data_IF_596247564930
#
_entry.id   IF_596247564930
#
_cell.length_a   1.000
_cell.length_b   1.000
_cell.length_c   1.000
_cell.angle_alpha   90.00
_cell.angle_beta   90.00
_cell.angle_gamma   90.00
#
_symmetry.space_group_name_H-M   'P 1'
#
loop_
_entity.id
_entity.type
_entity.pdbx_description
1 polymer ?
#
# COMPACT_ATOMS: atom_id res chain seq x y z
N UNK A 1 -34.29 -0.99 15.97
CA UNK A 1 -33.45 -0.24 16.74
C UNK A 1 -32.04 -1.12 16.63
N UNK A 2 -31.24 -0.52 16.19
CA UNK A 2 -29.78 -1.25 16.31
C UNK A 2 -29.53 -1.81 17.63
N UNK A 3 -29.33 -2.84 18.12
CA UNK A 3 -28.84 -3.34 19.32
C UNK A 3 -27.05 -3.06 19.62
N UNK A 4 -26.82 -2.38 20.65
CA UNK A 4 -25.09 -2.19 20.55
C UNK A 4 -24.24 -3.27 20.71
N UNK A 5 -24.56 -5.01 20.73
CA UNK A 5 -24.24 -5.81 20.65
C UNK A 5 -25.12 -6.74 21.59
N UNK A 6 -24.72 -8.70 21.44
CA UNK A 6 -25.63 -9.58 22.16
C UNK A 6 -24.41 -9.94 23.49
N UNK A 7 -25.29 -10.10 24.43
CA UNK A 7 -24.44 -10.79 25.89
C UNK A 7 -25.51 -12.08 26.12
N UNK A 8 -24.44 -13.30 26.50
CA UNK A 8 -25.33 -14.24 27.14
C UNK A 8 -25.13 -14.31 28.91
N UNK A 9 -25.91 -14.54 29.62
CA UNK A 9 -25.61 -14.47 31.09
C UNK A 9 -25.70 -15.73 31.48
N UNK A 10 -25.07 -16.55 32.06
CA UNK A 10 -25.20 -17.80 32.46
C UNK A 10 -24.93 -17.53 34.71
N UNK A 11 -25.93 -17.33 34.95
CA UNK A 11 -25.97 -17.50 36.61
C UNK A 11 -26.65 -18.03 37.11
N UNK A 12 -26.60 -19.03 38.28
CA UNK A 12 -27.25 -19.95 38.86
C UNK A 12 -28.74 -18.96 39.97
N UNK A 13 -27.93 -18.27 40.26
CA UNK A 13 -29.05 -16.78 40.78
C UNK A 13 -29.74 -16.17 40.37
N UNK A 14 -31.10 -16.37 39.99
CA UNK A 14 -32.56 -15.66 39.54
C UNK A 14 -32.17 -13.74 39.88
N UNK A 15 -31.98 -14.10 41.05
CA UNK A 15 -31.58 -12.31 41.30
C UNK A 15 -30.54 -11.44 40.40
N UNK A 16 -29.78 -12.21 40.55
CA UNK A 16 -28.08 -11.65 39.92
C UNK A 16 -28.53 -12.10 37.95
N UNK A 17 -28.89 -12.91 37.61
CA UNK A 17 -29.51 -12.91 36.56
C UNK A 17 -30.40 -11.57 36.07
N UNK A 18 -31.65 -11.86 36.81
CA UNK A 18 -32.25 -10.56 36.38
C UNK A 18 -31.77 -9.12 36.44
N UNK A 19 -31.23 -8.84 37.65
CA UNK A 19 -30.41 -7.39 37.73
C UNK A 19 -29.81 -6.88 36.75
N UNK A 20 -28.27 -7.99 36.05
CA UNK A 20 -27.93 -7.67 34.97
C UNK A 20 -28.16 -7.78 33.31
N UNK A 21 -29.50 -8.96 33.64
CA UNK A 21 -30.28 -8.50 32.23
C UNK A 21 -31.12 -7.20 32.11
N UNK A 22 -31.89 -6.80 33.07
CA UNK A 22 -32.79 -5.43 33.27
C UNK A 22 -31.81 -4.21 33.01
N UNK A 23 -30.09 -4.33 33.51
CA UNK A 23 -29.48 -3.19 33.21
C UNK A 23 -29.06 -2.84 31.99
N UNK A 24 -28.27 -3.93 31.57
CA UNK A 24 -27.79 -4.41 30.11
C UNK A 24 -28.99 -4.23 29.30
N UNK A 25 -30.28 -4.87 28.98
CA UNK A 25 -31.28 -4.17 28.42
C UNK A 25 -31.40 -2.76 27.95
N UNK A 26 -31.73 -2.02 29.44
CA UNK A 26 -31.72 -0.76 29.97
C UNK A 26 -30.20 0.34 28.90
N UNK A 27 -29.25 -0.21 28.57
CA UNK A 27 -28.41 0.43 27.90
C UNK A 27 -28.33 -0.31 26.79
N UNK A 28 -29.13 -0.71 26.07
CA UNK A 28 -29.90 -1.49 24.99
C UNK A 28 -28.64 -2.56 24.02
N UNK A 29 -28.43 -3.45 24.76
CA UNK A 29 -28.15 -4.81 24.21
C UNK A 29 -29.11 -5.51 24.25
N UNK A 30 -28.73 -6.90 23.99
CA UNK A 30 -29.35 -7.80 23.42
C UNK A 30 -29.28 -8.73 24.46
N UNK A 31 -29.66 -9.51 25.56
CA UNK A 31 -29.13 -10.21 26.79
C UNK A 31 -30.45 -11.33 26.60
N UNK A 32 -29.46 -12.46 25.97
CA UNK A 32 -30.14 -13.97 26.66
C UNK A 32 -29.50 -14.44 28.12
N UNK A 33 -30.39 -14.58 28.48
CA UNK A 33 -30.01 -15.22 30.41
C UNK A 33 -30.64 -16.14 30.50
N UNK A 34 -29.53 -16.92 31.41
CA UNK A 34 -29.94 -18.30 31.24
C UNK A 34 -29.86 -18.69 33.39
N UNK A 35 -30.51 -20.01 33.81
CA UNK A 35 -29.98 -20.35 34.85
C UNK A 35 -29.18 -21.68 35.23
N UNK A 36 -29.66 -22.50 34.48
CA UNK A 36 -29.26 -23.53 33.98
C UNK A 36 -28.21 -24.09 33.16
N UNK A 37 -26.88 -24.15 33.44
CA UNK A 37 -25.54 -24.35 32.81
C UNK A 37 -25.85 -25.88 31.83
N UNK A 38 -26.97 -26.38 31.70
CA UNK A 38 -27.39 -27.48 30.56
C UNK A 38 -27.64 -26.64 29.39
N UNK A 39 -26.73 -27.79 28.63
CA UNK A 39 -26.73 -27.07 26.86
C UNK A 39 -26.20 -25.81 26.46
N UNK A 40 -25.29 -25.19 27.67
CA UNK A 40 -24.84 -23.49 27.72
C UNK A 40 -23.92 -23.42 26.52
N UNK A 41 -22.90 -24.50 25.98
CA UNK A 41 -22.25 -24.22 25.31
C UNK A 41 -22.91 -24.38 23.36
N UNK A 42 -23.91 -25.16 23.40
CA UNK A 42 -25.07 -25.35 22.64
C UNK A 42 -25.45 -23.98 22.40
N UNK A 43 -26.43 -23.44 23.19
CA UNK A 43 -27.39 -21.84 23.47
C UNK A 43 -26.09 -20.89 23.26
N UNK A 44 -25.10 -20.62 23.89
CA UNK A 44 -23.70 -19.56 23.62
C UNK A 44 -23.59 -19.97 21.98
N UNK A 45 -23.19 -20.91 21.36
CA UNK A 45 -22.96 -20.95 19.84
C UNK A 45 -24.60 -20.72 18.74
N UNK A 46 -25.49 -21.13 19.21
CA UNK A 46 -26.58 -20.77 18.35
C UNK A 46 -27.01 -18.84 18.52
N UNK A 47 -26.82 -18.42 19.54
CA UNK A 47 -27.36 -17.12 19.71
C UNK A 47 -26.16 -15.86 19.36
N UNK A 48 -25.19 -16.66 19.17
CA UNK A 48 -23.61 -16.22 18.79
C UNK A 48 -23.12 -14.62 19.64
N UNK A 49 -23.23 -14.97 20.79
CA UNK A 49 -23.10 -13.50 21.54
C UNK A 49 -21.61 -13.07 21.21
N UNK A 50 -21.79 -12.04 21.97
CA UNK A 50 -20.44 -10.78 21.34
C UNK A 50 -19.61 -11.28 23.23
N UNK A 51 -20.13 -11.19 24.09
CA UNK A 51 -20.00 -11.49 25.17
C UNK A 51 -20.76 -12.54 26.36
N UNK A 52 -20.26 -13.44 27.03
CA UNK A 52 -20.78 -14.25 27.59
C UNK A 52 -20.39 -13.92 28.96
N UNK A 53 -21.19 -13.83 29.85
CA UNK A 53 -20.61 -13.51 31.61
C UNK A 53 -21.42 -14.64 32.34
N UNK A 54 -19.94 -15.13 32.75
CA UNK A 54 -20.33 -16.67 33.31
C UNK A 54 -19.57 -16.89 34.51
N UNK A 55 -20.99 -17.44 35.33
CA UNK A 55 -20.74 -17.48 36.90
C UNK A 55 -19.48 -18.81 36.83
N UNK A 56 -18.30 -18.84 38.33
CA UNK A 56 -17.46 -19.40 38.23
C UNK A 56 -18.09 -20.73 38.73
N UNK A 57 -19.13 -20.63 39.63
CA UNK A 57 -19.59 -21.59 40.55
C UNK A 57 -21.27 -21.91 40.05
N UNK A 58 -21.05 -23.16 39.11
CA UNK A 58 -22.40 -23.29 38.64
C UNK A 58 -22.70 -24.82 39.05
N UNK A 59 -24.19 -25.29 39.52
CA UNK A 59 -25.07 -26.44 39.82
C UNK A 59 -24.28 -27.77 38.90
N UNK A 60 -23.50 -28.70 39.75
CA UNK A 60 -22.81 -29.62 38.88
C UNK A 60 -22.08 -29.73 37.61
N UNK A 61 -22.09 -28.01 37.04
CA UNK A 61 -20.34 -27.93 36.04
C UNK A 61 -19.39 -26.42 36.59
N UNK A 62 -18.20 -26.60 36.35
CA UNK A 62 -17.64 -24.92 36.57
C UNK A 62 -18.01 -24.33 35.69
N UNK A 63 -17.91 -23.18 35.42
CA UNK A 63 -18.01 -22.23 34.77
C UNK A 63 -16.45 -22.43 34.09
N UNK A 64 -15.53 -22.83 35.06
CA UNK A 64 -14.40 -22.87 34.19
C UNK A 64 -14.23 -23.62 33.22
N UNK A 65 -14.75 -24.98 33.02
CA UNK A 65 -15.12 -26.52 32.40
C UNK A 65 -15.87 -25.47 30.88
N UNK A 66 -16.74 -25.30 30.85
CA UNK A 66 -17.73 -23.98 30.29
C UNK A 66 -16.26 -23.27 29.35
N UNK A 67 -16.05 -22.24 30.29
CA UNK A 67 -14.81 -21.55 29.46
C UNK A 67 -13.70 -22.35 28.64
N UNK A 68 -13.02 -23.18 29.35
CA UNK A 68 -12.19 -24.17 28.28
C UNK A 68 -12.97 -24.79 26.95
N UNK A 69 -13.65 -25.53 26.84
CA UNK A 69 -14.84 -25.84 25.86
C UNK A 69 -15.00 -24.49 25.03
N UNK A 70 -15.73 -23.62 25.18
CA UNK A 70 -15.85 -22.29 24.46
C UNK A 70 -14.36 -22.24 23.77
N UNK A 71 -13.13 -21.74 24.73
CA UNK A 71 -12.17 -21.72 24.20
C UNK A 71 -11.19 -22.72 22.75
N UNK A 72 -11.34 -24.15 23.81
CA UNK A 72 -10.97 -25.20 22.95
C UNK A 72 -12.12 -25.16 21.10
N UNK A 73 -12.80 -25.10 21.62
CA UNK A 73 -14.09 -25.16 20.42
C UNK A 73 -13.66 -24.06 19.30
N UNK A 74 -13.23 -22.97 19.59
CA UNK A 74 -12.66 -21.57 18.75
C UNK A 74 -13.87 -20.81 18.86
N UNK A 75 -14.80 -21.23 19.67
CA UNK A 75 -16.01 -19.70 19.38
C UNK A 75 -15.72 -18.36 19.67
N UNK A 76 -16.26 -17.65 18.73
CA UNK A 76 -15.55 -16.24 18.67
C UNK A 76 -16.30 -15.29 19.83
N UNK A 77 -16.54 -15.80 20.73
CA UNK A 77 -17.43 -14.57 21.86
C UNK A 77 -16.20 -14.21 22.84
N UNK A 78 -16.46 -13.19 23.11
CA UNK A 78 -15.43 -13.09 24.43
C UNK A 78 -15.95 -13.63 26.01
N UNK A 79 -15.51 -14.08 26.43
CA UNK A 79 -16.01 -14.33 28.17
C UNK A 79 -15.59 -13.41 29.73
N UNK A 80 -16.32 -13.13 30.25
CA UNK A 80 -16.05 -12.64 31.62
C UNK A 80 -16.80 -13.02 32.31
N UNK A 81 -15.74 -13.37 33.87
CA UNK A 81 -16.17 -14.29 34.70
C UNK A 81 -16.89 -13.55 35.94
N UNK A 82 -18.08 -14.75 36.36
CA UNK A 82 -18.81 -13.86 37.56
C UNK A 82 -17.70 -14.86 38.52
N UNK A 83 -17.88 -14.09 39.87
CA UNK A 83 -17.29 -14.78 40.79
C UNK A 83 -17.51 -14.04 42.50
N UNK A 84 -18.00 -15.04 43.34
CA UNK A 84 -17.69 -14.31 44.85
C UNK A 84 -16.24 -14.52 45.39
N UNK A 85 -15.67 -15.31 45.02
CA UNK A 85 -14.28 -14.89 45.78
C UNK A 85 -13.72 -13.82 45.29
N UNK A 86 -12.57 -13.18 45.66
CA UNK A 86 -11.99 -12.05 45.57
C UNK A 86 -10.81 -12.45 45.56
N UNK A 87 -10.00 -14.07 45.87
CA UNK A 87 -8.73 -14.65 45.38
C UNK A 87 -7.81 -14.14 44.22
N UNK A 88 -6.87 -13.78 44.37
CA UNK A 88 -6.32 -13.34 42.99
C UNK A 88 -5.63 -14.56 42.10
N UNK A 89 -5.52 -15.62 42.89
CA UNK A 89 -5.49 -16.50 41.79
C UNK A 89 -6.04 -17.48 41.50
N UNK A 90 -7.31 -17.52 41.37
CA UNK A 90 -8.92 -18.20 40.40
C UNK A 90 -9.07 -17.00 39.57
N UNK A 91 -8.72 -15.82 39.50
CA UNK A 91 -8.89 -14.63 38.47
C UNK A 91 -7.69 -14.87 37.56
N UNK A 92 -6.46 -15.31 38.11
CA UNK A 92 -5.34 -15.52 37.35
C UNK A 92 -5.84 -16.57 36.43
N UNK A 93 -6.11 -17.59 37.43
CA UNK A 93 -6.56 -19.05 36.10
C UNK A 93 -7.22 -18.85 35.22
N UNK A 94 -8.43 -18.32 35.57
CA UNK A 94 -9.34 -18.14 34.68
C UNK A 94 -8.53 -16.89 33.39
N UNK A 95 -8.12 -16.00 33.37
CA UNK A 95 -7.30 -15.44 32.65
C UNK A 95 -6.39 -16.01 31.50
N UNK A 96 -5.61 -16.89 32.11
CA UNK A 96 -4.92 -17.92 31.53
C UNK A 96 -5.42 -19.59 31.31
N UNK A 97 -7.11 -19.40 31.02
CA UNK A 97 -7.69 -20.28 30.74
C UNK A 97 -8.85 -19.44 29.02
N UNK A 98 -8.75 -18.33 29.22
CA UNK A 98 -8.93 -17.65 28.08
C UNK A 98 -10.17 -16.81 28.02
N UNK A 99 -10.50 -16.10 29.29
CA UNK A 99 -11.09 -15.07 29.99
C UNK A 99 -10.42 -13.95 29.44
N UNK A 100 -11.40 -12.98 29.39
CA UNK A 100 -10.68 -11.35 29.20
C UNK A 100 -11.13 -10.61 30.26
N UNK A 101 -11.66 -10.81 31.22
CA UNK A 101 -12.11 -9.92 32.40
C UNK A 101 -12.70 -10.79 33.42
N UNK A 102 -12.68 -10.37 34.97
CA UNK A 102 -13.95 -11.18 35.78
C UNK A 102 -14.11 -10.00 36.54
N UNK A 103 -15.35 -10.10 36.92
CA UNK A 103 -16.32 -9.63 37.86
C UNK A 103 -16.73 -10.03 39.55
N UNK A 104 -16.55 -9.47 40.78
CA UNK A 104 -16.36 -9.89 41.79
C UNK A 104 -18.00 -9.56 42.04
N UNK A 105 -18.72 -10.47 43.16
CA UNK A 105 -20.26 -10.32 43.30
C UNK A 105 -19.52 -9.45 44.79
N UNK A 106 -20.73 -9.01 45.53
CA UNK A 106 -22.04 -7.87 44.91
C UNK A 106 -21.16 -7.14 43.98
N UNK A 107 -22.11 -6.86 42.77
CA UNK A 107 -21.31 -5.92 41.41
C UNK A 107 -21.91 -4.73 41.68
N UNK A 108 -20.82 -4.02 41.58
CA UNK A 108 -20.85 -2.23 40.90
C UNK A 108 -21.62 -2.02 39.38
N UNK A 109 -22.46 -1.72 39.13
CA UNK A 109 -23.19 -1.69 38.13
C UNK A 109 -22.55 -0.91 37.06
N UNK A 110 -22.29 0.05 37.53
CA UNK A 110 -21.33 1.03 36.29
C UNK A 110 -20.47 0.42 36.03
N UNK A 111 -19.48 -0.28 36.70
CA UNK A 111 -18.20 -0.98 36.53
C UNK A 111 -18.64 -2.26 35.66
N UNK A 112 -19.93 -2.77 35.97
CA UNK A 112 -20.45 -3.97 34.92
C UNK A 112 -20.68 -3.63 33.29
N UNK A 113 -20.90 -2.05 33.19
CA UNK A 113 -21.86 -0.93 32.07
C UNK A 113 -19.96 -0.73 31.17
N UNK A 114 -19.42 -0.28 32.36
CA UNK A 114 -17.80 0.30 31.81
C UNK A 114 -17.13 -1.31 30.75
N UNK A 115 -17.06 -2.10 31.51
CA UNK A 115 -16.35 -3.63 31.06
C UNK A 115 -16.99 -4.11 29.54
N UNK A 116 -18.43 -4.46 29.89
CA UNK A 116 -19.41 -4.83 29.01
C UNK A 116 -19.14 -3.86 27.74
N UNK A 117 -19.09 -2.33 28.19
CA UNK A 117 -19.11 -1.51 26.70
C UNK A 117 -17.55 -1.54 26.37
N UNK A 118 -16.34 -1.51 26.87
CA UNK A 118 -14.81 -1.50 26.50
C UNK A 118 -14.78 -2.59 25.87
N UNK A 119 -15.64 -4.22 25.60
CA UNK A 119 -15.64 -5.54 25.08
C UNK A 119 -15.85 -5.15 24.12
N UNK A 120 -17.13 -5.12 24.09
CA UNK A 120 -18.02 -4.13 22.65
C UNK A 120 -17.21 -4.02 21.50
N UNK A 121 -17.01 -2.77 22.17
CA UNK A 121 -16.30 -1.38 21.15
C UNK A 121 -14.85 -2.03 20.64
N UNK A 122 -13.83 -2.78 21.85
CA UNK A 122 -12.69 -3.50 21.25
C UNK A 122 -12.95 -5.24 19.93
N UNK A 123 -13.89 -5.55 20.00
CA UNK A 123 -14.95 -6.73 19.27
C UNK A 123 -15.56 -5.86 17.92
N UNK A 124 -16.10 -4.65 17.95
CA UNK A 124 -16.20 -3.81 16.69
C UNK A 124 -15.00 -2.87 16.30
N UNK A 125 -13.98 -2.36 16.60
CA UNK A 125 -12.73 -2.11 16.24
C UNK A 125 -12.13 -3.04 15.76
N UNK A 126 -11.97 -4.25 16.26
CA UNK A 126 -11.11 -5.53 15.68
C UNK A 126 -11.83 -5.81 14.25
N UNK A 127 -12.99 -5.95 14.13
CA UNK A 127 -14.03 -6.20 13.02
C UNK A 127 -13.36 -5.44 11.94
N UNK A 128 -13.80 -3.76 12.50
CA UNK A 128 -13.80 -3.01 10.84
C UNK A 128 -12.23 -2.82 10.73
N UNK A 129 -11.31 -3.10 11.50
CA UNK A 129 -10.07 -3.43 10.93
C UNK A 129 -10.01 -4.55 10.14
N UNK A 130 -10.35 -5.26 10.77
CA UNK A 130 -9.95 -7.00 9.91
C UNK A 130 -11.21 -6.54 8.32
N UNK A 131 -12.08 -5.73 8.14
CA UNK A 131 -12.87 -5.42 7.28
C UNK A 131 -12.33 -4.39 6.15
N UNK A 132 -11.61 -3.96 6.99
CA UNK A 132 -10.93 -3.03 6.40
C UNK A 132 -9.67 -3.26 5.32
N UNK A 133 -8.74 -4.17 6.28
CA UNK A 133 -7.72 -4.84 5.96
C UNK A 133 -8.34 -6.39 4.92
N UNK A 134 -9.67 -6.68 4.61
CA UNK A 134 -10.41 -7.41 3.63
C UNK A 134 -10.56 -6.82 2.53
N UNK A 135 -11.22 -5.17 2.51
CA UNK A 135 -11.04 -4.30 1.50
C UNK A 135 -9.63 -3.93 0.66
N UNK A 136 -9.32 -3.60 1.66
CA UNK A 136 -7.56 -3.17 1.40
C UNK A 136 -7.05 -4.27 0.69
N UNK A 137 -6.89 -5.10 1.16
CA UNK A 137 -6.45 -6.60 0.41
C UNK A 137 -7.12 -7.26 -0.85
N UNK A 138 -8.14 -7.06 -0.95
CA UNK A 138 -9.20 -7.04 -2.31
C UNK A 138 -8.91 -5.98 -3.33
N UNK A 139 -8.59 -4.83 -2.47
CA UNK A 139 -7.94 -4.01 -3.50
C UNK A 139 -6.36 -3.38 -3.74
N UNK A 140 -5.69 -3.98 -3.25
CA UNK A 140 -4.50 -4.11 -3.44
C UNK A 140 -3.22 -5.18 -4.26
N UNK A 141 -3.60 -5.45 -5.38
CA UNK A 141 -2.83 -5.70 -6.32
C UNK A 141 -1.25 -6.71 -5.26
N UNK A 142 -1.90 -7.94 -5.32
CA UNK A 142 -1.03 -8.67 -4.38
C UNK A 142 -0.56 -10.05 -5.52
N UNK A 143 -1.40 -10.01 -6.70
CA UNK A 143 -0.68 -11.02 -7.79
C UNK A 143 0.02 -10.50 -8.16
N UNK A 144 1.82 -10.52 -8.35
CA UNK A 144 3.11 -10.54 -9.19
C UNK A 144 2.72 -10.91 -10.88
N UNK A 145 1.83 -10.32 -11.47
CA UNK A 145 1.29 -10.79 -12.80
C UNK A 145 2.87 -11.09 -13.58
N UNK A 146 2.54 -12.34 -14.06
CA UNK A 146 3.73 -12.49 -14.93
C UNK A 146 4.01 -14.47 -14.99
N UNK A 147 4.18 -14.87 -15.99
CA UNK A 147 4.10 -16.45 -15.73
C UNK A 147 5.34 -17.20 -16.36
N UNK A 148 6.50 -16.00 -17.00
CA UNK A 148 7.37 -16.85 -17.77
C UNK A 148 8.40 -16.02 -17.66
N UNK A 149 9.94 -16.62 -18.23
CA UNK A 149 10.92 -15.95 -18.59
C UNK A 149 11.82 -15.40 -16.87
N UNK A 150 11.64 -14.17 -16.90
CA UNK A 150 12.15 -13.21 -15.95
C UNK A 150 11.48 -12.89 -14.71
N UNK A 151 10.61 -12.67 -14.72
CA UNK A 151 9.66 -12.47 -13.36
C UNK A 151 9.91 -14.14 -12.59
N UNK A 152 9.62 -14.72 -13.28
CA UNK A 152 9.53 -16.35 -12.45
C UNK A 152 10.55 -16.29 -11.81
N UNK A 153 12.22 -15.97 -12.23
CA UNK A 153 13.62 -15.65 -11.40
C UNK A 153 13.25 -14.73 -10.66
N UNK A 154 13.06 -13.92 -10.89
CA UNK A 154 12.57 -12.30 -9.54
C UNK A 154 11.70 -13.15 -8.52
N UNK A 155 10.66 -13.87 -8.99
CA UNK A 155 10.03 -14.35 -7.73
C UNK A 155 10.54 -15.12 -7.12
N UNK A 156 11.38 -16.28 -7.51
CA UNK A 156 12.50 -17.39 -6.95
C UNK A 156 13.57 -16.73 -5.76
N UNK A 157 13.88 -15.27 -6.73
CA UNK A 157 15.29 -14.91 -5.67
C UNK A 157 14.48 -13.96 -4.70
N UNK A 158 12.87 -13.47 -4.70
CA UNK A 158 12.23 -12.87 -3.86
C UNK A 158 11.64 -13.88 -2.53
N UNK A 159 11.70 -15.00 -3.12
CA UNK A 159 11.00 -15.93 -2.16
C UNK A 159 12.34 -16.47 -1.34
N UNK A 160 13.41 -16.77 -1.78
CA UNK A 160 14.76 -17.01 -1.17
C UNK A 160 14.96 -16.30 0.04
N UNK A 161 14.97 -15.01 -0.52
CA UNK A 161 15.31 -13.99 0.35
C UNK A 161 13.91 -13.64 1.71
N UNK A 162 12.83 -13.80 1.23
CA UNK A 162 12.02 -14.02 2.03
C UNK A 162 12.15 -15.04 3.28
N UNK A 163 12.63 -16.54 2.56
CA UNK A 163 13.00 -17.71 3.33
C UNK A 163 14.10 -17.11 4.34
N UNK A 164 14.92 -16.50 3.62
CA UNK A 164 16.11 -16.13 4.99
C UNK A 164 16.20 -15.04 6.17
N UNK A 165 14.91 -14.69 5.93
CA UNK A 165 14.52 -14.07 6.92
C UNK A 165 15.64 -12.13 6.95
N UNK A 166 15.50 -12.30 5.61
CA UNK A 166 17.11 -10.82 5.27
C UNK A 166 16.48 -9.62 6.41
N UNK A 167 17.54 -9.01 6.93
CA UNK A 167 16.81 -7.48 7.57
C UNK A 167 16.49 -6.35 6.84
N UNK A 168 17.37 -6.81 5.70
CA UNK A 168 17.21 -5.43 4.88
C UNK A 168 16.99 -5.81 2.98
N UNK A 169 16.47 -5.43 2.43
CA UNK A 169 16.33 -5.31 0.79
C UNK A 169 16.87 -4.52 -0.10
N UNK A 170 17.57 -4.42 -0.83
CA UNK A 170 17.70 -3.34 -1.59
C UNK A 170 16.98 -3.23 -3.19
N UNK A 171 15.53 -2.94 -3.76
CA UNK A 171 15.12 -2.88 -4.88
C UNK A 171 15.27 -1.86 -5.82
N UNK A 172 16.27 -2.05 -6.94
CA UNK A 172 16.43 -1.28 -7.84
C UNK A 172 15.42 -0.96 -8.94
N UNK A 173 15.50 -0.59 -10.07
CA UNK A 173 15.06 -0.26 -11.19
C UNK A 173 14.13 1.00 -11.87
N UNK A 174 14.00 0.92 -12.97
CA UNK A 174 13.15 2.35 -13.37
C UNK A 174 11.74 2.65 -12.84
N UNK A 175 11.53 3.36 -13.29
CA UNK A 175 10.04 4.13 -12.69
C UNK A 175 8.57 3.43 -13.34
N UNK A 176 7.73 3.01 -12.63
CA UNK A 176 6.68 2.21 -13.04
C UNK A 176 6.80 0.73 -13.37
N UNK A 177 8.41 0.11 -12.70
CA UNK A 177 8.60 -1.73 -12.79
C UNK A 177 7.86 -2.45 -11.85
N UNK A 178 7.40 -1.89 -10.99
CA UNK A 178 6.94 -2.96 -9.79
C UNK A 178 7.53 -2.99 -8.95
N UNK A 179 8.47 -1.90 -8.29
CA UNK A 179 9.52 -2.21 -7.15
C UNK A 179 8.42 -2.39 -5.70
N UNK A 180 7.62 -1.36 -5.78
CA UNK A 180 6.54 -1.62 -4.68
C UNK A 180 5.87 -3.05 -4.18
N UNK A 181 5.81 -3.38 -5.63
CA UNK A 181 5.08 -4.65 -5.96
C UNK A 181 5.87 -5.69 -5.25
N UNK A 182 7.36 -5.80 -5.36
CA UNK A 182 8.03 -7.08 -5.24
C UNK A 182 8.44 -6.43 -4.10
N UNK A 183 8.42 -5.34 -3.23
CA UNK A 183 8.43 -5.15 -1.84
C UNK A 183 7.33 -5.97 -1.07
N UNK A 184 6.28 -5.70 -1.43
CA UNK A 184 4.98 -6.30 -0.78
C UNK A 184 5.22 -7.84 -0.79
N UNK A 185 5.30 -8.35 -2.06
CA UNK A 185 5.42 -9.45 -2.32
C UNK A 185 6.04 -10.34 -0.98
N UNK A 186 7.45 -9.46 -1.36
CA UNK A 186 8.51 -10.38 0.02
C UNK A 186 8.28 -10.23 1.24
N UNK A 187 7.09 -8.89 1.90
CA UNK A 187 6.73 -8.75 3.24
C UNK A 187 5.90 -9.94 2.80
N UNK A 188 4.65 -10.38 2.20
CA UNK A 188 4.04 -11.80 2.19
C UNK A 188 4.55 -13.29 2.08
N UNK A 189 5.33 -13.03 2.04
CA UNK A 189 6.07 -14.18 1.62
C UNK A 189 7.03 -14.41 2.93
N UNK A 190 7.16 -13.89 3.87
CA UNK A 190 8.05 -13.45 5.19
C UNK A 190 7.00 -13.64 6.38
N UNK A 191 6.27 -13.10 6.34
CA UNK A 191 4.93 -12.78 7.36
C UNK A 191 3.96 -13.69 6.76
N UNK A 192 3.12 -13.56 5.99
CA UNK A 192 2.75 -14.75 5.26
C UNK A 192 1.04 -14.40 6.19
N UNK A 193 -0.23 -15.68 6.17
CA UNK A 193 -1.30 -15.65 7.12
C UNK A 193 -1.29 -16.18 8.09
N UNK A 194 0.14 -16.12 8.68
CA UNK A 194 0.39 -16.69 10.10
C UNK A 194 -0.66 -16.72 11.50
N UNK A 195 -0.76 -17.86 11.80
CA UNK A 195 -1.87 -17.51 12.73
C UNK A 195 -1.74 -16.46 14.66
N UNK A 196 -0.73 -15.48 14.05
CA UNK A 196 -1.10 -14.49 14.95
C UNK A 196 -2.00 -12.85 14.08
N UNK A 197 -2.09 -13.10 13.20
CA UNK A 197 -2.41 -11.93 12.33
C UNK A 197 -1.46 -11.46 11.09
N UNK A 198 -2.03 -10.18 10.18
CA UNK A 198 -1.78 -9.65 9.86
C UNK A 198 -0.43 -8.25 9.94
N UNK A 199 1.01 -8.61 9.85
CA UNK A 199 2.12 -7.97 9.83
C UNK A 199 2.35 -6.62 9.41
N UNK A 200 2.71 -5.47 9.83
CA UNK A 200 2.47 -4.46 9.32
C UNK A 200 3.59 -4.14 8.06
N UNK A 201 2.53 -3.22 7.00
CA UNK A 201 4.03 -2.89 5.79
C UNK A 201 3.96 -1.33 5.89
N UNK A 202 4.08 -0.67 6.35
CA UNK A 202 4.24 0.67 6.32
C UNK A 202 5.65 1.30 5.82
N UNK A 203 4.77 2.28 4.18
CA UNK A 203 5.55 3.00 3.31
C UNK A 203 5.89 4.09 2.93
N UNK A 204 6.77 4.97 3.15
CA UNK A 204 7.31 6.07 3.42
C UNK A 204 7.89 6.60 1.65
N UNK A 205 7.03 7.38 1.12
CA UNK A 205 8.46 7.86 -0.45
C UNK A 205 8.90 8.95 0.39
N UNK A 206 10.50 8.69 -0.22
CA UNK A 206 11.42 9.82 0.52
C UNK A 206 11.14 11.10 -0.76
N UNK A 207 10.57 11.08 -1.61
CA UNK A 207 10.60 12.09 -2.71
C UNK A 207 9.34 13.02 -2.39
N UNK A 208 8.50 12.74 -1.62
CA UNK A 208 6.88 13.24 -1.70
C UNK A 208 6.89 13.71 -0.27
N UNK A 209 7.90 13.71 0.26
CA UNK A 209 7.71 14.54 1.92
C UNK A 209 8.80 15.90 2.03
N UNK A 210 8.22 16.68 2.31
CA UNK A 210 8.78 17.91 2.54
C UNK A 210 10.24 17.69 3.52
N UNK A 211 11.40 17.89 3.22
CA UNK A 211 12.70 17.89 3.97
C UNK A 211 12.74 18.28 5.50
N UNK A 212 11.65 18.99 5.76
CA UNK A 212 11.78 19.24 6.96
C UNK A 212 10.45 18.35 8.07
N UNK A 213 9.86 17.45 7.29
CA UNK A 213 8.94 16.51 7.81
C UNK A 213 9.23 15.63 7.57
N UNK A 214 10.60 14.66 6.69
CA UNK A 214 10.45 13.23 6.60
C UNK A 214 11.60 13.02 7.91
N UNK A 215 11.80 13.60 8.63
CA UNK A 215 12.79 13.08 9.93
C UNK A 215 12.06 12.70 11.16
N UNK A 216 11.00 13.97 10.78
CA UNK A 216 10.01 13.28 12.21
C UNK A 216 9.03 12.19 11.50
N UNK A 217 8.35 11.46 10.30
CA UNK A 217 7.67 10.84 9.95
C UNK A 217 8.67 9.42 9.87
N UNK A 218 9.77 9.51 9.44
CA UNK A 218 10.63 7.96 9.92
C UNK A 218 11.03 7.76 10.98
N UNK A 219 11.02 8.62 12.07
CA UNK A 219 11.91 8.36 13.36
C UNK A 219 10.47 9.02 14.55
N UNK A 220 9.68 9.77 14.33
CA UNK A 220 8.90 10.27 15.21
C UNK A 220 9.62 11.46 16.32
N UNK A 221 8.74 12.00 16.87
CA UNK A 221 9.37 13.36 17.68
C UNK A 221 8.55 13.34 18.98
N UNK A 222 9.61 13.97 19.81
CA UNK A 222 9.03 14.25 21.48
C UNK A 222 8.09 16.00 21.31
N UNK A 223 7.15 15.95 22.28
CA UNK A 223 6.81 16.84 22.17
C UNK A 223 7.16 18.42 22.74
N UNK A 224 7.10 19.24 21.82
CA UNK A 224 8.54 20.81 22.18
C UNK A 224 9.68 20.17 21.33
N UNK A 225 9.83 19.54 20.63
CA UNK A 225 11.08 18.96 19.60
C UNK A 225 11.69 20.09 18.59
N UNK A 226 10.22 20.76 17.83
CA UNK A 226 10.69 21.82 17.13
C UNK A 226 9.26 22.51 17.16
N UNK A 227 9.51 23.80 16.83
CA UNK A 227 7.90 24.77 16.47
C UNK A 227 6.77 24.14 16.74
N UNK A 228 6.09 23.65 15.80
CA UNK A 228 4.77 22.79 15.62
C UNK A 228 5.18 21.58 16.48
N UNK A 229 5.69 21.06 17.24
CA UNK A 229 5.50 19.86 17.90
C UNK A 229 4.81 19.83 18.93
N UNK A 230 3.32 19.90 18.96
CA UNK A 230 2.62 20.29 20.17
C UNK A 230 2.04 18.90 20.93
N UNK A 231 2.41 17.65 20.24
CA UNK A 231 2.06 16.55 20.68
C UNK A 231 3.30 15.65 20.21
N UNK A 232 3.19 13.98 21.15
CA UNK A 232 4.41 13.40 20.81
C UNK A 232 4.01 12.59 19.95
N UNK A 233 4.78 12.31 18.58
CA UNK A 233 4.25 11.19 17.73
C UNK A 233 5.54 10.03 16.89
N UNK A 234 5.02 8.92 17.03
CA UNK A 234 5.73 7.83 16.73
C UNK A 234 5.94 8.03 15.60
N UNK A 235 7.23 7.29 14.92
CA UNK A 235 7.74 7.25 13.76
C UNK A 235 7.33 5.98 13.00
N UNK A 236 7.55 5.85 12.09
CA UNK A 236 7.28 4.99 10.69
C UNK A 236 7.99 3.75 11.27
N UNK A 237 8.83 4.23 11.79
CA UNK A 237 10.11 2.57 12.34
C UNK A 237 9.62 2.31 13.59
N UNK A 238 8.83 2.65 14.39
CA UNK A 238 8.14 2.37 14.97
C UNK A 238 6.63 1.42 14.88
N UNK A 239 5.79 2.03 13.99
CA UNK A 239 5.01 1.97 13.47
C UNK A 239 5.19 0.31 13.14
N UNK A 240 5.99 0.04 12.07
CA UNK A 240 6.48 -1.12 11.35
C UNK A 240 6.87 -2.10 12.55
N UNK A 241 6.97 -2.04 13.67
CA UNK A 241 7.45 -3.05 14.33
C UNK A 241 6.85 -4.35 14.03
N UNK A 242 7.83 -5.53 14.24
CA UNK A 242 6.82 -7.33 13.84
C UNK A 242 6.62 -6.89 12.33
N UNK A 243 6.92 -5.99 11.63
CA UNK A 243 5.97 -6.00 10.34
C UNK A 243 7.82 -6.04 9.17
N UNK A 244 7.19 -4.65 8.34
CA UNK A 244 8.04 -3.91 7.30
C UNK A 244 7.96 -2.71 7.17
N UNK A 245 9.27 -2.04 6.49
CA UNK A 245 9.25 -0.82 6.43
C UNK A 245 9.78 -0.54 4.70
N UNK A 246 8.77 0.30 3.84
CA UNK A 246 8.98 0.42 2.66
C UNK A 246 9.75 1.99 2.86
N UNK A 247 10.84 2.13 2.25
CA UNK A 247 11.90 3.57 1.88
C UNK A 247 11.75 3.68 0.50
N UNK A 248 10.63 4.23 -0.08
CA UNK A 248 10.56 4.41 -1.51
C UNK A 248 11.37 5.62 -1.93
N UNK A 249 12.07 5.29 -3.32
CA UNK A 249 12.97 6.16 -3.43
C UNK A 249 13.82 6.90 -2.83
N UNK A 250 14.70 5.75 -1.89
CA UNK A 250 15.93 6.25 -1.34
C UNK A 250 17.03 7.05 -1.76
N UNK A 251 16.69 6.90 -3.08
CA UNK A 251 18.08 7.49 -3.92
C UNK A 251 17.91 9.43 -3.62
N UNK A 252 16.54 10.05 -3.21
CA UNK A 252 16.28 11.57 -2.83
C UNK A 252 16.55 11.58 -1.66
N UNK A 253 17.21 10.83 -0.64
CA UNK A 253 17.38 11.39 0.64
C UNK A 253 18.44 12.31 0.84
N UNK A 254 18.38 13.18 1.22
CA UNK A 254 19.53 13.91 2.06
C UNK A 254 20.48 13.37 2.28
N UNK A 255 21.65 13.56 2.50
CA UNK A 255 23.25 13.26 2.90
C UNK A 255 23.06 13.55 4.61
N UNK A 256 22.40 13.91 5.41
CA UNK A 256 21.76 14.10 6.88
C UNK A 256 20.95 13.03 7.23
N UNK A 257 19.77 12.76 6.53
CA UNK A 257 19.23 11.72 6.63
C UNK A 257 19.70 10.34 6.24
N UNK A 258 20.33 10.23 5.44
CA UNK A 258 21.15 9.43 4.89
C UNK A 258 22.17 8.83 5.99
N UNK A 259 22.66 9.74 7.22
CA UNK A 259 23.79 9.29 7.95
C UNK A 259 22.93 8.77 9.31
N UNK A 260 21.54 9.36 9.55
CA UNK A 260 20.37 8.77 10.47
C UNK A 260 20.01 7.04 10.27
N UNK A 261 20.01 7.04 8.99
CA UNK A 261 19.23 5.99 8.65
C UNK A 261 20.38 4.73 8.55
N UNK A 262 21.54 5.26 8.17
CA UNK A 262 22.97 3.93 8.48
C UNK A 262 22.67 3.25 10.31
N UNK A 263 23.09 4.78 10.89
CA UNK A 263 22.67 4.28 11.93
C UNK A 263 21.41 3.52 12.72
N UNK A 264 20.02 3.96 12.04
CA UNK A 264 19.24 2.92 12.14
C UNK A 264 19.30 1.54 11.71
N UNK A 265 19.95 0.90 10.67
CA UNK A 265 20.21 -0.16 10.23
C UNK A 265 21.42 -0.88 10.84
N UNK A 266 22.29 -0.35 11.34
CA UNK A 266 23.15 -0.78 11.93
C UNK A 266 22.97 -1.29 13.62
N UNK A 267 22.47 -0.05 14.08
CA UNK A 267 22.27 -0.44 15.65
C UNK A 267 21.18 -1.22 15.97
N UNK A 268 19.98 -1.24 14.95
CA UNK A 268 18.62 -1.43 15.23
C UNK A 268 17.79 -0.71 16.18
N UNK A 269 18.23 0.54 15.99
CA UNK A 269 17.66 1.39 17.15
C UNK A 269 17.31 2.35 16.44
N UNK A 270 15.66 3.15 17.02
CA UNK A 270 15.79 4.94 16.09
C UNK A 270 15.55 5.21 18.06
N UNK A 271 15.67 6.45 17.13
CA UNK A 271 15.29 7.75 18.55
C UNK A 271 14.46 8.68 18.11
N UNK A 272 13.33 9.36 18.44
CA UNK A 272 12.65 10.16 18.29
C UNK A 272 13.70 11.92 17.96
N UNK A 273 13.29 12.86 17.25
CA UNK A 273 13.46 13.95 17.20
C UNK A 273 13.74 14.75 18.33
N UNK A 274 14.04 14.91 19.01
CA UNK A 274 14.52 15.31 20.78
C UNK A 274 14.60 14.95 21.78
N UNK A 275 14.45 13.32 21.61
CA UNK A 275 14.55 12.16 22.40
C UNK A 275 16.07 12.17 23.19
N UNK A 276 15.97 11.38 24.17
CA UNK A 276 16.70 10.78 24.69
C UNK A 276 17.27 9.17 24.62
N UNK A 277 16.14 8.63 24.57
CA UNK A 277 15.90 7.06 24.83
C UNK A 277 16.05 6.27 23.04
N UNK A 278 16.92 5.45 23.09
CA UNK A 278 17.23 4.57 22.24
C UNK A 278 15.72 3.22 22.14
N UNK A 279 15.06 3.42 20.86
CA UNK A 279 13.87 2.45 20.91
C UNK A 279 13.82 1.07 20.10
N UNK A 280 13.78 -0.13 20.16
CA UNK A 280 14.52 -0.86 19.77
C UNK A 280 13.54 -1.17 18.35
N UNK A 281 14.18 -1.73 16.88
CA UNK A 281 13.79 -2.02 15.89
C UNK A 281 13.63 -3.17 15.30
N UNK A 282 12.15 -4.24 15.43
CA UNK A 282 11.68 -5.33 15.00
C UNK A 282 10.95 -5.16 13.67
N UNK A 283 12.09 -4.77 12.19
CA UNK A 283 11.29 -4.50 11.18
C UNK A 283 12.38 -4.45 10.17
N UNK A 284 12.04 -5.75 9.02
CA UNK A 284 12.55 -5.67 7.83
C UNK A 284 12.44 -4.52 6.88
N UNK A 285 13.62 -4.33 6.18
CA UNK A 285 13.75 -3.00 5.77
C UNK A 285 13.60 -3.00 4.37
N UNK A 286 12.69 -2.46 3.40
CA UNK A 286 13.07 -2.25 1.88
C UNK A 286 12.96 -0.99 1.67
N UNK A 287 13.99 -1.09 0.37
CA UNK A 287 14.44 0.41 -0.08
C UNK A 287 14.07 0.15 -1.81
N UNK A 288 13.41 1.51 -2.27
CA UNK A 288 13.53 1.56 -3.57
C UNK A 288 14.53 2.48 -4.07
N UNK A 289 14.81 2.45 -5.88
CA UNK A 289 15.11 3.33 -6.18
C UNK A 289 15.42 3.31 -7.68
N UNK A 290 15.29 4.48 -8.94
CA UNK A 290 15.43 4.32 -9.86
C UNK A 290 16.32 4.93 -10.62
N UNK A 291 17.04 5.45 -9.08
CA UNK A 291 18.84 5.82 -10.14
C UNK A 291 19.92 4.86 -9.77
N UNK A 292 21.12 5.49 -10.03
CA UNK A 292 21.45 4.92 -10.22
C UNK A 292 22.75 4.94 -9.05
N UNK A 293 22.49 3.90 -7.72
CA UNK A 293 23.52 4.81 -6.57
C UNK A 293 24.93 4.85 -6.48
N UNK A 294 25.34 4.52 -7.67
CA UNK A 294 26.60 3.81 -8.10
C UNK A 294 27.57 5.62 -8.15
N UNK A 295 26.96 6.05 -8.98
CA UNK A 295 26.88 7.52 -10.12
C UNK A 295 26.49 8.37 -8.38
N UNK A 296 25.57 8.23 -8.03
CA UNK A 296 25.10 9.28 -6.48
C UNK A 296 26.30 9.23 -6.10
N UNK A 297 26.72 8.09 -5.26
CA UNK A 297 28.02 7.90 -4.77
C UNK A 297 29.05 8.42 -5.17
N UNK A 298 29.52 8.37 -6.48
CA UNK A 298 31.03 9.43 -7.23
C UNK A 298 30.76 10.34 -7.41
N UNK A 299 28.94 11.31 -7.22
CA UNK A 299 28.93 12.54 -7.39
C UNK A 299 28.76 12.91 -6.04
N UNK A 300 29.15 12.30 -4.77
CA UNK A 300 28.91 12.74 -3.28
C UNK A 300 27.56 13.23 -3.08
N UNK A 301 26.47 12.64 -3.73
CA UNK A 301 25.10 12.71 -3.59
C UNK A 301 24.65 11.99 -2.65
N UNK A 302 25.06 10.40 -2.86
CA UNK A 302 24.61 9.47 -1.72
C UNK A 302 25.86 8.78 -1.25
N UNK A 303 25.87 8.36 0.29
CA UNK A 303 26.96 8.11 1.30
C UNK A 303 27.20 6.40 0.77
N UNK A 304 28.47 6.31 0.56
CA UNK A 304 29.17 5.22 0.22
C UNK A 304 28.97 3.75 1.55
N UNK A 305 28.68 4.16 2.53
CA UNK A 305 29.09 3.36 3.44
C UNK A 305 27.43 2.95 3.60
N UNK A 306 26.28 3.70 3.26
CA UNK A 306 24.86 3.34 3.47
C UNK A 306 24.65 2.31 2.23
N UNK A 307 25.27 3.03 1.29
CA UNK A 307 25.18 1.69 -0.51
C UNK A 307 25.85 0.33 0.03
N UNK A 308 26.73 0.68 0.57
CA UNK A 308 27.13 -0.43 0.87
C UNK A 308 26.09 -1.65 1.71
N UNK A 309 25.73 -0.84 2.87
CA UNK A 309 25.04 -1.43 3.80
C UNK A 309 23.78 -1.67 3.23
N UNK A 310 23.24 -1.20 2.44
CA UNK A 310 21.66 -1.48 1.54
C UNK A 310 21.99 -2.74 0.66
N UNK A 311 22.57 -2.69 -0.37
CA UNK A 311 23.20 -3.37 -1.29
C UNK A 311 23.68 -4.54 -0.84
N UNK A 312 23.36 -5.38 0.68
CA UNK A 312 24.21 -6.37 0.49
C UNK A 312 23.06 -8.20 -0.21
N UNK A 313 21.73 -7.16 0.33
CA UNK A 313 20.69 -7.88 -0.75
C UNK A 313 19.68 -7.59 -1.83
N UNK A 314 19.96 -7.48 -2.49
CA UNK A 314 19.60 -6.55 -4.27
C UNK A 314 18.72 -7.41 -4.72
N UNK A 315 17.90 -6.58 -5.27
CA UNK A 315 16.76 -7.15 -6.42
C UNK A 315 16.55 -5.91 -7.15
N UNK A 316 17.37 -6.53 -8.62
CA UNK A 316 17.03 -5.38 -9.60
C UNK A 316 15.99 -6.13 -10.68
N UNK A 317 15.07 -5.20 -11.01
CA UNK A 317 14.08 -5.12 -11.62
C UNK A 317 13.73 -4.75 -12.91
N UNK A 318 14.20 -5.76 -14.15
CA UNK A 318 14.23 -4.75 -15.62
C UNK A 318 12.97 -4.17 -15.96
N UNK A 319 13.45 -3.05 -17.43
CA UNK A 319 12.52 -2.42 -17.72
C UNK A 319 11.42 -3.49 -18.53
N UNK A 320 10.11 -3.07 -18.79
CA UNK A 320 9.27 -3.93 -19.38
C UNK A 320 9.92 -4.40 -21.01
N UNK A 321 10.53 -3.11 -21.25
CA UNK A 321 11.19 -3.24 -22.79
C UNK A 321 12.02 -4.96 -22.73
N UNK A 322 12.33 -4.66 -21.76
CA UNK A 322 13.58 -6.45 -21.61
C UNK A 322 12.71 -7.54 -21.32
N UNK A 323 11.27 -7.68 -21.20
CA UNK A 323 10.92 -8.24 -20.29
C UNK A 323 9.31 -8.43 -21.35
N UNK A 324 9.91 -8.48 -22.66
CA UNK A 324 8.23 -8.03 -23.50
C UNK A 324 6.84 -9.24 -23.65
N UNK A 325 7.54 -10.36 -22.92
CA UNK A 325 6.68 -11.68 -22.73
C UNK A 325 5.85 -11.40 -21.47
N UNK A 326 6.17 -10.24 -20.87
CA UNK A 326 4.63 -9.74 -19.83
C UNK A 326 3.86 -8.86 -20.71
N UNK A 327 3.87 -8.16 -21.56
CA UNK A 327 3.21 -6.85 -22.04
C UNK A 327 1.97 -7.34 -22.30
N UNK A 328 1.77 -8.12 -22.60
CA UNK A 328 0.65 -9.18 -23.19
C UNK A 328 -0.46 -9.23 -22.15
N UNK A 329 0.23 -10.44 -21.20
CA UNK A 329 -0.28 -10.98 -20.14
C UNK A 329 -0.75 -9.76 -19.20
N UNK A 330 0.14 -8.57 -18.79
CA UNK A 330 -0.15 -7.25 -18.13
C UNK A 330 -1.49 -6.35 -18.59
N UNK A 331 -1.25 -6.53 -19.92
CA UNK A 331 -2.23 -5.68 -20.56
C UNK A 331 -4.09 -6.34 -20.39
N UNK A 332 -3.69 -7.46 -21.01
CA UNK A 332 -5.18 -8.45 -20.02
C UNK A 332 -5.63 -8.17 -19.19
N UNK A 333 -4.67 -8.50 -17.89
CA UNK A 333 -5.40 -8.29 -16.87
C UNK A 333 -5.66 -7.17 -16.47
N UNK A 334 -5.22 -6.16 -16.68
CA UNK A 334 -5.41 -4.56 -16.61
C UNK A 334 -6.71 -4.65 -17.25
N UNK A 335 -6.86 -4.59 -18.36
CA UNK A 335 -8.10 -4.84 -19.26
C UNK A 335 -9.49 -5.32 -18.25
N UNK A 336 -9.35 -6.71 -17.88
CA UNK A 336 -10.52 -7.69 -16.98
C UNK A 336 -10.05 -7.17 -15.97
N UNK A 337 -9.35 -6.47 -15.19
CA UNK A 337 -9.56 -5.59 -14.29
C UNK A 337 -10.09 -4.23 -14.02
N UNK A 338 -10.02 -3.42 -14.99
CA UNK A 338 -10.90 -1.95 -15.37
C UNK A 338 -11.93 -2.17 -16.25
N UNK A 339 -12.26 -3.48 -16.48
CA UNK A 339 -14.02 -4.12 -17.42
C UNK A 339 -14.38 -3.56 -16.27
N UNK A 340 -14.23 -4.82 -15.14
CA UNK A 340 -14.76 -5.18 -14.01
C UNK A 340 -15.10 -3.74 -13.31
N UNK A 341 -14.03 -3.10 -12.65
CA UNK A 341 -14.44 -1.96 -11.60
C UNK A 341 -15.26 -0.79 -12.41
N UNK A 342 -14.99 -0.75 -13.79
CA UNK A 342 -16.14 0.49 -14.22
C UNK A 342 -17.18 -0.60 -15.03
N UNK A 343 -17.90 -1.37 -14.92
CA UNK A 343 -18.75 -2.12 -15.07
C UNK A 343 -18.86 -2.66 -16.69
N UNK A 344 -17.48 -1.95 -17.32
CA UNK A 344 -17.49 -1.92 -18.92
C UNK A 344 -17.02 -3.70 -19.41
N UNK A 345 -18.27 -4.46 -18.85
CA UNK A 345 -17.85 -6.07 -19.88
C UNK A 345 -17.41 -5.94 -21.17
N UNK A 346 -18.35 -4.53 -22.18
CA UNK A 346 -18.34 -4.81 -23.20
C UNK A 346 -16.85 -5.27 -24.38
N UNK A 347 -15.61 -4.86 -23.47
CA UNK A 347 -14.65 -4.79 -24.20
C UNK A 347 -13.67 -6.52 -23.88
N UNK A 348 -13.22 -7.52 -24.78
CA UNK A 348 -13.34 -8.61 -24.58
C UNK A 348 -11.49 -9.05 -24.90
N UNK A 349 -11.53 -8.27 -25.23
CA UNK A 349 -9.41 -8.24 -25.90
C UNK A 349 -9.01 -7.02 -26.18
N UNK A 350 -7.61 -7.42 -26.99
CA UNK A 350 -6.91 -6.74 -27.94
C UNK A 350 -7.19 -7.15 -29.80
N UNK A 351 -7.11 -6.54 -30.33
CA UNK A 351 -7.13 -6.98 -32.17
C UNK A 351 -5.93 -7.73 -32.62
N UNK A 352 -5.49 -8.43 -33.44
CA UNK A 352 -4.01 -8.80 -33.29
C UNK A 352 -3.01 -7.58 -33.49
N UNK A 353 -3.83 -6.71 -34.28
CA UNK A 353 -2.93 -5.64 -34.99
C UNK A 353 -2.57 -4.23 -33.76
N UNK A 354 -3.56 -4.33 -32.96
CA UNK A 354 -3.32 -3.33 -31.23
C UNK A 354 -1.87 -4.60 -30.68
N UNK A 355 -2.26 -6.05 -30.64
CA UNK A 355 -1.29 -6.40 -29.60
C UNK A 355 0.07 -6.52 -30.55
N UNK A 356 0.43 -6.20 -31.64
CA UNK A 356 1.89 -6.17 -32.27
C UNK A 356 2.03 -4.34 -32.54
N UNK A 357 1.32 -3.73 -31.84
CA UNK A 357 1.75 -2.39 -31.58
C UNK A 357 2.44 -2.24 -29.89
N UNK A 358 1.37 -2.89 -28.86
CA UNK A 358 1.59 -2.97 -27.69
C UNK A 358 3.19 -3.50 -27.47
N UNK A 359 3.18 -4.66 -28.35
CA UNK A 359 4.78 -5.57 -28.42
C UNK A 359 6.02 -4.48 -28.56
N UNK A 360 5.54 -3.64 -29.97
CA UNK A 360 6.85 -2.91 -30.28
C UNK A 360 7.13 -1.65 -29.60
N UNK A 361 6.27 -1.17 -28.90
CA UNK A 361 6.66 0.22 -27.94
C UNK A 361 7.46 -0.43 -26.56
N UNK A 362 8.17 1.04 -26.53
CA UNK A 362 9.39 1.01 -25.83
C UNK A 362 9.19 0.91 -24.13
N UNK A 363 7.96 1.13 -23.74
CA UNK A 363 7.00 1.43 -22.76
C UNK A 363 7.81 2.29 -21.30
N UNK A 364 8.60 3.40 -21.62
CA UNK A 364 9.29 4.19 -20.92
C UNK A 364 9.15 4.66 -19.31
N UNK A 365 7.58 4.51 -19.21
CA UNK A 365 6.75 4.11 -17.43
C UNK A 365 6.83 3.14 -17.49
N UNK A 366 6.97 2.30 -18.05
CA UNK A 366 6.93 0.31 -18.15
C UNK A 366 5.40 -0.24 -17.23
N UNK A 367 5.14 -0.77 -16.54
CA UNK A 367 3.95 -1.04 -16.09
C UNK A 367 2.87 -0.11 -15.71
N UNK A 368 3.30 1.18 -14.87
CA UNK A 368 2.70 2.05 -14.79
C UNK A 368 2.18 3.03 -15.87
N UNK A 369 3.00 2.91 -16.99
CA UNK A 369 2.17 3.68 -18.44
C UNK A 369 1.72 2.95 -19.13
N UNK A 370 1.89 1.29 -19.15
CA UNK A 370 1.22 0.10 -19.61
C UNK A 370 -0.60 0.14 -18.75
N UNK A 371 -0.63 -0.06 -17.82
CA UNK A 371 -1.94 0.37 -17.00
C UNK A 371 -2.81 1.77 -17.44
N UNK A 372 -1.99 2.79 -17.26
CA UNK A 372 -2.99 3.98 -17.52
C UNK A 372 -3.32 4.16 -18.82
N UNK A 373 -2.78 3.68 -19.96
CA UNK A 373 -3.33 3.37 -21.18
C UNK A 373 -4.33 2.51 -21.45
N UNK A 374 -4.59 1.36 -20.51
CA UNK A 374 -5.48 0.30 -20.82
C UNK A 374 -6.41 1.14 -19.73
N UNK A 375 -6.04 0.95 -18.50
CA UNK A 375 -7.35 2.13 -18.07
C UNK A 375 -8.12 3.02 -19.02
N UNK A 376 -7.44 3.95 -19.59
CA UNK A 376 -7.76 5.19 -20.38
C UNK A 376 -8.53 4.54 -21.69
N UNK A 377 -8.32 3.77 -22.13
CA UNK A 377 -9.26 2.43 -23.41
C UNK A 377 -10.73 2.23 -22.51
N UNK A 378 -10.35 1.51 -21.90
CA UNK A 378 -11.46 1.00 -20.86
C UNK A 378 -12.57 2.10 -20.65
N UNK A 379 -12.46 3.26 -20.30
CA UNK A 379 -13.33 4.42 -19.99
C UNK A 379 -13.57 5.06 -21.24
N UNK A 380 -13.20 5.01 -21.75
CA UNK A 380 -13.47 6.10 -23.34
C UNK A 380 -13.77 4.97 -24.46
N UNK A 381 -13.38 4.04 -24.81
CA UNK A 381 -14.36 3.03 -25.64
C UNK A 381 -15.19 1.61 -25.62
N UNK A 382 -15.84 1.62 -26.41
CA UNK A 382 -17.16 0.90 -26.08
C UNK A 382 -17.19 -0.31 -27.14
N UNK A 383 -16.07 -0.26 -28.22
CA UNK A 383 -16.23 -1.24 -29.07
C UNK A 383 -15.61 -3.04 -28.65
N UNK A 384 -16.00 -4.07 -28.82
CA UNK A 384 -16.01 -5.44 -28.23
C UNK A 384 -14.40 -5.52 -28.08
N UNK A 385 -13.23 -5.08 -28.70
CA UNK A 385 -11.99 -5.59 -29.03
C UNK A 385 -11.59 -3.68 -29.26
N UNK A 386 -10.12 -3.77 -28.37
CA UNK A 386 -9.16 -2.56 -28.63
C UNK A 386 -8.59 -2.69 -30.19
N UNK A 387 -8.98 -2.01 -30.67
CA UNK A 387 -8.32 -1.66 -32.29
C UNK A 387 -7.02 -0.60 -32.13
N UNK A 388 -5.79 -0.45 -33.01
CA UNK A 388 -5.17 -0.08 -33.08
C UNK A 388 -5.45 1.60 -32.74
N UNK A 389 -6.72 2.10 -33.47
CA UNK A 389 -7.28 3.48 -33.73
C UNK A 389 -7.61 3.90 -32.06
N UNK A 390 -7.46 3.35 -31.37
CA UNK A 390 -8.00 3.26 -29.63
C UNK A 390 -6.94 3.35 -29.24
N UNK A 391 -5.67 3.00 -29.40
CA UNK A 391 -4.39 3.57 -28.60
C UNK A 391 -3.74 4.87 -28.47
N UNK A 392 -2.82 4.99 -28.00
CA UNK A 392 -2.29 7.09 -27.86
C UNK A 392 -1.67 7.28 -29.23
N UNK A 393 -1.25 8.21 -29.77
CA UNK A 393 -0.51 8.63 -30.91
C UNK A 393 0.86 7.77 -30.79
N UNK A 394 1.36 8.05 -29.63
CA UNK A 394 2.53 7.81 -29.23
C UNK A 394 2.92 6.35 -29.34
N UNK A 395 1.63 5.14 -29.48
CA UNK A 395 1.93 4.08 -29.48
C UNK A 395 2.37 3.72 -31.14
N UNK A 396 0.97 4.40 -32.11
CA UNK A 396 0.39 4.36 -32.93
C UNK A 396 1.86 4.35 -34.18
N UNK A 397 2.77 5.33 -33.75
CA UNK A 397 3.86 6.14 -34.64
C UNK A 397 5.28 5.57 -34.16
N UNK A 398 5.21 4.71 -33.20
CA UNK A 398 6.73 3.65 -32.84
C UNK A 398 8.21 4.48 -32.73
N UNK A 399 7.67 5.91 -31.86
CA UNK A 399 9.32 6.29 -31.76
C UNK A 399 9.69 5.78 -30.70
N UNK A 400 9.86 4.18 -30.57
CA UNK A 400 11.33 3.78 -29.69
C UNK A 400 12.46 4.55 -30.07
N UNK A 401 13.04 5.06 -29.23
CA UNK A 401 14.15 5.78 -28.87
C UNK A 401 14.23 6.96 -28.72
N UNK A 402 15.23 7.89 -27.48
CA UNK A 402 14.92 9.10 -27.01
C UNK A 402 14.77 10.30 -28.47
N UNK A 403 14.12 10.92 -28.59
CA UNK A 403 13.91 11.88 -28.97
C UNK A 403 13.15 12.30 -27.62
N UNK A 404 13.76 13.48 -26.69
CA UNK A 404 13.31 14.16 -26.32
C UNK A 404 12.55 15.25 -27.47
N UNK A 405 11.68 14.96 -27.20
CA UNK A 405 11.03 16.33 -27.66
C UNK A 405 11.38 17.17 -26.77
N UNK A 406 12.66 17.77 -26.22
CA UNK A 406 13.18 19.29 -25.73
C UNK A 406 12.14 19.80 -26.64
N UNK A 407 11.25 20.55 -25.47
CA UNK A 407 10.63 22.02 -25.58
C UNK A 407 11.66 22.88 -25.55
N UNK A 408 12.73 22.90 -26.11
CA UNK A 408 13.80 23.43 -26.44
C UNK A 408 15.10 22.75 -26.86
N UNK A 409 14.83 22.53 -28.81
CA UNK A 409 15.47 22.80 -29.78
C UNK A 409 15.92 23.78 -29.76
N UNK A 410 16.13 24.85 -28.71
CA UNK A 410 16.82 26.30 -29.17
C UNK A 410 17.59 26.28 -30.01
N UNK A 411 17.13 27.09 -31.08
CA UNK A 411 18.44 27.69 -31.76
C UNK A 411 19.79 28.04 -31.32
N UNK A 412 20.56 27.28 -30.48
CA UNK A 412 21.81 27.75 -30.42
C UNK A 412 22.73 28.78 -30.81
N UNK A 413 22.23 30.17 -30.38
CA UNK A 413 23.43 31.44 -31.04
C UNK A 413 24.71 31.12 -31.28
N UNK A 414 25.50 31.01 -32.44
CA UNK A 414 26.91 31.00 -32.56
C UNK A 414 27.24 31.92 -31.88
N UNK A 415 28.76 32.13 -31.22
CA UNK A 415 29.42 33.58 -30.79
C UNK A 415 29.91 34.89 -31.77
N UNK A 416 29.44 34.62 -33.32
CA UNK A 416 29.54 35.42 -34.15
C UNK A 416 28.30 35.89 -34.76
N UNK A 417 27.35 35.54 -33.76
CA UNK A 417 25.74 35.93 -33.88
C UNK A 417 25.16 35.69 -35.28
N UNK A 418 23.89 35.97 -35.11
CA UNK A 418 23.22 34.62 -36.43
C UNK A 418 21.60 35.62 -36.96
N UNK A 419 21.46 35.78 -38.03
CA UNK A 419 20.52 36.75 -38.51
C UNK A 419 19.28 36.06 -38.51
N UNK A 420 18.57 36.56 -37.37
CA UNK A 420 17.00 36.00 -37.80
C UNK A 420 16.55 35.90 -39.28
N UNK A 421 16.66 37.23 -40.36
CA UNK A 421 16.13 37.33 -41.75
C UNK A 421 16.66 35.77 -42.31
N UNK A 422 17.81 35.58 -42.23
CA UNK A 422 18.13 34.63 -42.79
C UNK A 422 18.30 33.03 -42.35
N UNK A 423 17.56 32.48 -40.97
CA UNK A 423 17.31 31.58 -40.57
C UNK A 423 15.30 31.48 -40.73
N UNK A 424 15.04 32.39 -41.07
CA UNK A 424 13.90 32.78 -41.43
C UNK A 424 13.36 32.17 -42.54
N UNK A 425 14.27 33.25 -43.38
CA UNK A 425 14.57 32.46 -45.05
C UNK A 425 14.74 30.78 -45.67
N UNK A 426 16.02 30.36 -44.29
CA UNK A 426 16.11 28.93 -44.79
C UNK A 426 15.34 28.31 -44.30
N UNK A 427 14.28 28.34 -43.24
CA UNK A 427 13.21 27.52 -42.65
C UNK A 427 12.10 27.43 -43.86
N UNK A 428 11.98 28.89 -44.51
CA UNK A 428 10.80 29.05 -45.53
C UNK A 428 11.27 28.58 -46.66
N UNK A 429 12.46 28.60 -47.15
CA UNK A 429 12.81 27.58 -48.37
C UNK A 429 13.05 25.75 -48.03
N UNK A 430 13.09 25.66 -46.75
CA UNK A 430 13.34 23.91 -46.41
C UNK A 430 11.78 23.27 -46.36
N UNK A 431 10.73 24.32 -46.11
CA UNK A 431 9.41 23.84 -45.63
C UNK A 431 8.79 23.77 -47.57
N UNK A 432 9.18 24.72 -48.29
CA UNK A 432 8.86 24.99 -49.84
C UNK A 432 9.36 23.71 -50.50
N UNK A 433 10.93 22.95 -50.32
CA UNK A 433 11.10 22.07 -51.12
C UNK A 433 10.89 20.89 -50.23
N UNK A 434 10.18 20.48 -49.13
CA UNK A 434 9.95 18.97 -48.34
C UNK A 434 8.22 19.37 -49.16
N UNK A 435 7.26 20.00 -49.24
CA UNK A 435 6.18 20.14 -49.66
C UNK A 435 5.96 20.07 -50.80
N UNK A 436 7.02 20.27 -52.08
CA UNK A 436 7.15 20.10 -53.38
C UNK A 436 6.56 21.71 -54.24
N UNK A 437 6.81 22.91 -53.15
CA UNK A 437 6.23 24.20 -53.78
C UNK A 437 4.83 24.40 -53.27
N UNK A 438 4.23 23.83 -52.59
CA UNK A 438 2.33 23.43 -51.95
C UNK A 438 2.86 24.80 -50.35
N UNK A 439 2.68 25.57 -51.09
CA UNK A 439 2.28 27.12 -49.93
C UNK A 439 1.56 26.69 -48.71
N UNK A 440 0.40 26.34 -48.99
CA UNK A 440 -0.57 26.02 -48.44
C UNK A 440 -0.06 24.52 -46.95
N UNK A 441 0.41 23.47 -47.40
CA UNK A 441 1.37 22.57 -46.81
C UNK A 441 2.04 23.04 -45.93
N UNK A 442 3.72 24.16 -46.41
CA UNK A 442 4.42 24.65 -46.34
C UNK A 442 3.68 25.63 -44.89
N UNK A 443 2.71 26.12 -45.19
CA UNK A 443 2.23 27.34 -43.64
C UNK A 443 1.78 26.30 -42.54
N UNK A 444 1.19 25.36 -42.69
CA UNK A 444 1.27 24.03 -42.22
C UNK A 444 1.77 23.35 -41.00
N UNK A 445 3.04 23.32 -42.30
CA UNK A 445 4.43 22.46 -41.49
C UNK A 445 5.15 23.50 -40.58
N UNK A 446 5.11 25.25 -40.70
CA UNK A 446 5.79 26.05 -40.50
C UNK A 446 5.06 26.85 -39.36
N UNK A 447 3.61 26.33 -39.05
CA UNK A 447 3.15 26.55 -38.03
C UNK A 447 1.79 28.41 -38.16
N UNK A 448 2.29 28.59 -39.24
CA UNK A 448 1.51 29.90 -39.52
C UNK A 448 1.33 29.92 -40.33
N UNK A 449 0.14 31.36 -40.02
CA UNK A 449 -1.27 30.99 -41.90
C UNK A 449 -1.04 31.53 -42.60
N UNK A 450 -1.16 31.07 -44.00
CA UNK A 450 -1.18 30.96 -45.34
C UNK A 450 -1.02 32.11 -45.82
N UNK A 451 -1.58 33.18 -45.37
CA UNK A 451 -1.27 34.72 -45.46
C UNK A 451 -0.04 35.02 -45.17
N UNK A 452 0.06 34.59 -44.07
CA UNK A 452 1.55 35.50 -43.11
C UNK A 452 2.63 34.86 -44.18
N UNK A 453 2.43 33.39 -44.39
CA UNK A 453 4.00 32.39 -45.25
C UNK A 453 3.82 33.58 -46.79
N UNK A 454 2.75 33.82 -47.25
CA UNK A 454 2.99 34.29 -48.66
C UNK A 454 3.16 36.19 -48.21
N UNK A 455 2.73 36.44 -47.19
CA UNK A 455 3.92 38.07 -47.21
C UNK A 455 5.74 37.98 -46.77
N UNK A 456 6.07 36.52 -46.15
CA UNK A 456 7.36 36.62 -45.83
C UNK A 456 7.95 35.82 -46.85
N UNK A 457 7.15 34.92 -48.11
CA UNK A 457 7.67 34.64 -49.44
C UNK A 457 8.21 35.78 -50.31
N UNK A 458 7.21 36.66 -50.24
CA UNK A 458 7.39 38.35 -50.69
C UNK A 458 8.08 39.20 -50.07
N UNK A 459 8.52 39.06 -48.96
CA UNK A 459 9.40 39.73 -47.94
C UNK A 459 11.24 39.10 -48.25
N UNK A 460 11.24 38.21 -48.63
CA UNK A 460 12.35 37.38 -49.06
C UNK A 460 12.52 37.37 -50.96
N UNK A 461 11.79 38.12 -51.58
CA UNK A 461 12.45 37.67 -52.96
C UNK A 461 11.90 36.03 -53.48
N UNK A 462 11.56 35.17 -52.84
CA UNK A 462 11.40 33.67 -52.98
C UNK A 462 10.06 33.40 -53.83
N UNK A 463 9.85 34.45 -54.95
CA UNK A 463 8.48 33.27 -55.98
C UNK A 463 8.54 32.97 -56.78
#
# INVERSE_FOLDING_TARGET
MKTKGRVFLLDDDDLIVSMLARALKGEGYDVQAETDPGEAVEKIRSFSPDIVMLDLKLPGISGMDILKEITNQRIGTQVVMLTSDDSAESAVKAMKSGAVDYLTKPFDMDLVKIVVASIVEKGNLKQEVEYLRKISSDLVYNEIIGGTGVVKKLKEKAEKLAQAGVPSVLITGENGTGKEMFARYIHHAMHGEGPGGYAPFVGVNCAAIPESLIESELFGHEKGSFTDAKTEKKGVFELASQGSILLDEIGEMKPNLQAKLLRVLEERKVRHVGGKHDIPIDATVFTTTNRNLEEAVEKGEFRIDLYYRLNVFSLHIPPLRERQEDILPLARYFLEFFSTKYNRSAIKGFSPEAEKLLLSYGWPGNVRELRNVVERIVVLESDERVLPDHLPKEILFGKGGARTVSAGSGITLPDAGLSLDDVEKSLILQALEKTGGNKTQAAKLLGVTYDSLRYQIKKFGLE
#
